data_IF_842300562187
#
_entry.id   IF_842300562187
#
_cell.length_a   1.000
_cell.length_b   1.000
_cell.length_c   1.000
_cell.angle_alpha   90.00
_cell.angle_beta   90.00
_cell.angle_gamma   90.00
#
_symmetry.space_group_name_H-M   'P 1'
#
loop_
_entity.id
_entity.type
_entity.pdbx_description
1 polymer ?
#
# COMPACT_ATOMS: atom_id res chain seq x y z
N UNK A 1 -1.08 -13.68 -10.17
CA UNK A 1 -0.79 -12.60 -9.20
C UNK A 1 -0.20 -13.37 -8.10
N UNK A 2 0.81 -12.77 -7.67
CA UNK A 2 2.01 -13.23 -6.52
C UNK A 2 0.78 -12.72 -5.09
N UNK A 3 1.21 -12.91 -3.97
CA UNK A 3 0.58 -12.15 -3.03
C UNK A 3 1.97 -10.39 -2.74
N UNK A 4 2.62 -10.18 -3.20
CA UNK A 4 3.47 -9.20 -3.26
C UNK A 4 2.73 -8.01 -4.34
N UNK A 5 1.81 -8.61 -5.60
CA UNK A 5 1.51 -8.04 -6.28
C UNK A 5 0.02 -7.94 -5.57
N UNK A 6 -0.89 -8.50 -5.16
CA UNK A 6 -1.96 -7.96 -4.25
C UNK A 6 -2.29 -7.50 -2.75
N UNK A 7 -0.46 -7.31 -2.25
CA UNK A 7 -0.52 -6.32 -1.42
C UNK A 7 -0.90 -5.00 -1.67
N UNK A 8 0.18 -4.58 -3.03
CA UNK A 8 0.64 -3.48 -3.82
C UNK A 8 -0.63 -2.90 -4.16
N UNK A 9 -1.78 -3.73 -5.22
CA UNK A 9 -3.17 -3.33 -5.04
C UNK A 9 -3.78 -2.94 -4.34
N UNK A 10 -4.07 -3.59 -3.33
CA UNK A 10 -4.84 -3.31 -2.00
C UNK A 10 -4.38 -2.24 -1.22
N UNK A 11 -3.57 -1.78 -1.27
CA UNK A 11 -3.07 -0.09 -1.42
C UNK A 11 -3.63 1.16 -1.85
N UNK A 12 -3.69 0.26 -3.56
CA UNK A 12 -4.14 0.80 -4.47
C UNK A 12 -5.38 1.14 -4.15
N UNK A 13 -5.92 0.58 -4.05
CA UNK A 13 -7.76 0.43 -3.93
C UNK A 13 -8.51 1.08 -2.50
N UNK A 14 -7.10 1.12 -1.34
CA UNK A 14 -7.34 1.85 -0.16
C UNK A 14 -6.77 2.18 0.24
N UNK A 15 -6.46 3.82 -0.55
CA UNK A 15 -5.19 5.03 0.17
C UNK A 15 -5.58 5.16 1.59
N UNK A 16 -4.54 5.96 1.75
CA UNK A 16 -5.03 6.23 3.37
C UNK A 16 -5.23 5.02 4.25
N UNK A 17 -4.92 4.09 4.61
CA UNK A 17 -5.17 3.02 5.08
C UNK A 17 -3.83 2.74 5.96
N UNK A 18 -3.78 2.66 7.49
CA UNK A 18 -2.29 2.47 7.98
C UNK A 18 -2.17 0.63 7.71
N UNK A 19 -0.72 0.65 8.29
CA UNK A 19 -0.42 -0.86 8.33
C UNK A 19 -1.53 -1.84 8.84
N UNK A 20 -2.12 -1.65 9.99
CA UNK A 20 -2.89 -2.36 10.63
C UNK A 20 -3.86 -2.87 9.81
N UNK A 21 -4.65 -1.60 9.68
CA UNK A 21 -5.96 -1.65 8.74
C UNK A 21 -5.72 -2.66 7.55
N UNK A 22 -4.36 -2.33 6.67
CA UNK A 22 -4.24 -3.32 5.37
C UNK A 22 -4.22 -4.31 5.99
N UNK A 23 -3.18 -5.04 7.41
CA UNK A 23 -2.97 -6.03 7.61
C UNK A 23 -4.55 -7.00 7.51
N UNK A 24 -5.72 -6.32 8.36
CA UNK A 24 -7.00 -6.84 8.79
C UNK A 24 -7.11 -7.00 6.91
N UNK A 25 -7.36 -6.34 6.84
CA UNK A 25 -7.62 -6.53 4.98
C UNK A 25 -7.32 -7.79 4.42
N UNK A 26 -5.68 -7.60 4.34
CA UNK A 26 -5.26 -8.81 3.66
C UNK A 26 -5.18 -10.34 4.36
N UNK A 27 -5.55 -10.48 5.37
CA UNK A 27 -6.37 -11.40 6.42
C UNK A 27 -7.36 -11.73 5.66
N UNK A 28 -8.69 -11.00 5.51
CA UNK A 28 -9.74 -10.93 5.64
C UNK A 28 -10.29 -11.35 4.00
N UNK A 29 -9.13 -10.67 2.61
CA UNK A 29 -9.29 -10.74 1.47
C UNK A 29 -8.53 -11.85 0.77
N UNK A 30 -7.11 -11.78 1.18
CA UNK A 30 -5.94 -12.47 0.46
C UNK A 30 -5.67 -13.39 1.44
N UNK A 31 -5.89 -13.94 2.04
CA UNK A 31 -5.61 -15.07 3.51
C UNK A 31 -4.32 -14.83 3.51
N UNK A 32 -3.70 -13.84 4.03
CA UNK A 32 -2.33 -13.34 4.15
C UNK A 32 -2.41 -13.08 5.87
N UNK A 33 -1.21 -13.67 6.92
CA UNK A 33 -1.40 -12.92 7.47
C UNK A 33 -0.58 -11.74 7.77
N UNK A 34 -1.10 -11.09 9.18
CA UNK A 34 -0.19 -10.02 9.51
C UNK A 34 1.43 -9.62 9.43
N UNK A 35 2.01 -10.93 9.83
CA UNK A 35 3.06 -10.67 10.27
C UNK A 35 3.54 -11.05 8.28
N UNK A 36 3.07 -11.33 7.32
CA UNK A 36 3.54 -11.63 6.39
C UNK A 36 2.81 -10.34 5.38
N UNK A 37 1.91 -9.96 5.86
CA UNK A 37 1.52 -8.41 5.25
C UNK A 37 2.14 -7.49 5.45
N UNK A 38 2.96 -7.39 6.60
CA UNK A 38 4.02 -6.20 7.16
C UNK A 38 5.01 -6.21 6.56
N UNK A 39 5.52 -7.61 6.21
CA UNK A 39 6.95 -8.25 4.92
C UNK A 39 6.71 -7.22 3.86
N UNK A 40 5.14 -7.66 3.28
CA UNK A 40 5.37 -7.44 1.92
C UNK A 40 5.31 -5.45 1.66
N UNK A 41 4.65 -5.26 2.67
CA UNK A 41 4.73 -3.50 2.79
C UNK A 41 5.91 -3.01 3.16
N UNK A 42 6.53 -3.47 4.00
CA UNK A 42 8.00 -3.38 3.69
C UNK A 42 8.64 -3.23 2.77
N UNK A 43 9.07 -4.43 2.61
CA UNK A 43 9.29 -4.85 0.70
C UNK A 43 9.08 -3.72 -0.15
N UNK A 44 7.72 -3.11 -0.39
CA UNK A 44 6.99 -2.33 -1.38
C UNK A 44 7.38 -1.00 -1.21
N UNK A 45 8.01 -0.39 0.32
CA UNK A 45 8.45 0.89 1.10
C UNK A 45 9.77 0.68 0.09
N UNK A 46 10.75 -0.18 0.38
CA UNK A 46 11.94 -0.26 -0.13
C UNK A 46 12.42 -0.22 -1.31
N UNK A 47 11.32 -0.59 -2.29
CA UNK A 47 11.20 -0.64 -3.59
C UNK A 47 11.17 0.76 -4.39
N UNK A 48 10.16 1.51 -3.49
CA UNK A 48 9.35 2.45 -3.74
C UNK A 48 7.97 2.55 -4.28
N UNK A 49 8.02 1.23 -4.43
CA UNK A 49 6.07 1.23 -5.22
C UNK A 49 4.95 1.98 -4.27
N UNK A 50 5.20 1.87 -2.99
CA UNK A 50 4.28 2.79 -2.03
C UNK A 50 5.01 3.69 -1.61
N UNK A 51 4.42 4.84 -0.95
CA UNK A 51 5.06 5.48 0.33
C UNK A 51 4.48 5.74 1.38
N UNK A 52 5.14 5.71 2.76
CA UNK A 52 4.32 6.00 4.17
C UNK A 52 4.38 7.86 4.03
N UNK A 53 2.56 7.88 3.90
CA UNK A 53 2.41 9.37 4.57
C UNK A 53 2.20 10.00 5.50
N UNK A 54 2.65 11.14 6.31
CA UNK A 54 2.07 11.31 7.38
C UNK A 54 2.84 10.25 8.87
N UNK A 55 3.61 9.46 8.42
CA UNK A 55 4.22 8.32 8.92
C UNK A 55 3.32 7.23 9.89
N UNK A 56 2.06 7.42 9.09
CA UNK A 56 1.21 6.29 9.11
C UNK A 56 0.40 5.76 7.94
N UNK A 57 0.31 6.54 6.82
CA UNK A 57 -0.58 6.23 5.74
C UNK A 57 -0.16 5.73 4.60
N UNK A 58 -0.60 4.60 4.14
CA UNK A 58 0.07 4.19 2.72
C UNK A 58 -0.36 4.52 1.41
N UNK A 59 0.71 5.06 0.46
CA UNK A 59 -0.46 5.42 -0.82
C UNK A 59 0.75 4.93 -2.22
N UNK A 60 0.10 4.79 -2.91
CA UNK A 60 1.18 4.71 -4.29
C UNK A 60 1.76 5.27 -4.60
N UNK A 61 3.05 4.91 -5.01
CA UNK A 61 4.30 6.33 -5.57
C UNK A 61 4.51 5.92 -7.09
N UNK A 62 4.28 4.68 -7.50
CA UNK A 62 4.27 4.42 -8.90
C UNK A 62 3.70 2.93 -9.52
N UNK A 63 2.78 2.67 -10.61
CA UNK A 63 2.28 1.75 -10.85
C UNK A 63 0.81 2.27 -11.89
N UNK A 64 0.25 1.18 -12.31
CA UNK A 64 -0.69 1.32 -13.23
C UNK A 64 -2.10 1.98 -12.31
N UNK A 65 -2.12 1.89 -11.42
CA UNK A 65 -2.49 2.77 -10.20
C UNK A 65 -1.95 3.88 -9.57
N UNK A 66 -0.77 4.42 -9.77
CA UNK A 66 -0.27 5.61 -9.32
C UNK A 66 -1.51 6.42 -9.77
N UNK A 67 -1.72 7.47 -8.40
CA UNK A 67 -2.37 8.32 -8.59
C UNK A 67 -1.79 9.51 -9.58
N UNK A 68 -2.06 9.63 -11.37
CA UNK A 68 -1.29 10.57 -11.90
C UNK A 68 -2.51 11.83 -11.44
N UNK A 69 -1.29 12.81 -11.00
CA UNK A 69 -1.37 14.28 -10.75
C UNK A 69 -2.32 14.25 -9.36
N UNK A 70 -1.89 14.30 -8.20
CA UNK A 70 -2.54 15.43 -7.30
C UNK A 70 -1.23 16.47 -7.72
N UNK A 71 -1.50 17.31 -8.57
CA UNK A 71 -1.61 18.72 -8.71
C UNK A 71 -1.78 19.39 -8.06
N UNK A 72 -1.01 19.33 -6.69
CA UNK A 72 -1.17 20.51 -5.43
C UNK A 72 -0.94 21.83 -6.03
N UNK A 73 -1.78 22.90 -6.25
CA UNK A 73 -2.06 24.07 -6.48
C UNK A 73 -0.92 24.44 -5.01
N UNK A 74 0.64 25.24 -5.30
CA UNK A 74 0.93 25.85 -4.86
C UNK A 74 0.03 26.71 -4.41
N UNK A 75 -0.30 26.90 -2.75
CA UNK A 75 -0.58 28.14 -2.21
C UNK A 75 0.47 28.64 -1.99
#
# INVERSE_FOLDING_TARGET
MTAYDAIVRLVAENPALDEDEIGDLANDELDVDDDHARELLATALERGDVVQAGGHYWVMRKGEYAFHEYDHPIS
#
